data_IF_459577340179
#
_entry.id   IF_459577340179
#
_cell.length_a   1.000
_cell.length_b   1.000
_cell.length_c   1.000
_cell.angle_alpha   90.00
_cell.angle_beta   90.00
_cell.angle_gamma   90.00
#
_symmetry.space_group_name_H-M   'P 1'
#
loop_
_entity.id
_entity.type
_entity.pdbx_description
1 polymer ?
#
# COMPACT_ATOMS: atom_id res chain seq x y z
N UNK A 1 -39.67 40.92 4.12
CA UNK A 1 -38.05 40.41 4.21
C UNK A 1 -38.22 39.79 6.11
N UNK A 2 -38.36 38.84 6.31
CA UNK A 2 -38.75 39.07 8.02
C UNK A 2 -36.80 38.26 8.35
N UNK A 3 -36.11 39.45 9.04
CA UNK A 3 -34.88 38.60 9.76
C UNK A 3 -35.32 37.63 11.02
N UNK A 4 -34.79 36.72 11.17
CA UNK A 4 -34.53 35.65 12.06
C UNK A 4 -34.01 36.58 13.22
N UNK A 5 -34.93 36.87 14.42
CA UNK A 5 -34.15 37.27 15.79
C UNK A 5 -33.71 36.11 16.04
N UNK A 6 -32.29 35.87 15.86
CA UNK A 6 -32.08 34.86 16.65
C UNK A 6 -31.18 35.37 18.25
N UNK A 7 -31.43 34.18 19.29
CA UNK A 7 -30.95 34.90 20.52
C UNK A 7 -29.48 35.20 20.80
N UNK A 8 -29.01 36.29 21.53
CA UNK A 8 -27.54 36.61 21.73
C UNK A 8 -26.98 35.22 21.85
N UNK A 9 -27.73 34.46 23.32
CA UNK A 9 -26.65 33.56 22.95
C UNK A 9 -26.62 32.01 22.38
N UNK A 10 -27.86 31.68 21.46
CA UNK A 10 -27.70 31.12 20.91
C UNK A 10 -26.50 31.41 19.47
N UNK A 11 -26.14 32.88 18.88
CA UNK A 11 -25.42 32.97 18.24
C UNK A 11 -24.14 32.94 18.57
N UNK A 12 -24.02 32.92 19.94
CA UNK A 12 -22.32 32.74 20.46
C UNK A 12 -22.32 31.04 20.79
N UNK A 13 -23.24 30.13 20.95
CA UNK A 13 -23.10 28.93 20.77
C UNK A 13 -23.35 28.22 19.13
N UNK A 14 -23.87 29.04 18.74
CA UNK A 14 -23.33 28.54 17.03
C UNK A 14 -22.37 28.63 17.01
N UNK A 15 -21.57 29.68 16.72
CA UNK A 15 -20.46 30.23 16.36
C UNK A 15 -19.29 29.40 17.06
N UNK A 16 -19.19 28.96 18.79
CA UNK A 16 -18.61 28.32 19.27
C UNK A 16 -18.54 26.89 18.48
N UNK A 17 -19.81 26.31 18.00
CA UNK A 17 -20.15 24.88 17.26
C UNK A 17 -19.20 24.94 15.97
N UNK A 18 -19.53 26.13 15.32
CA UNK A 18 -18.81 26.44 13.96
C UNK A 18 -17.20 26.35 14.03
N UNK A 19 -16.79 27.32 15.03
CA UNK A 19 -15.48 27.38 15.12
C UNK A 19 -14.74 25.66 15.61
N UNK A 20 -15.61 24.86 16.98
CA UNK A 20 -15.24 23.50 17.02
C UNK A 20 -14.91 22.85 15.73
N UNK A 21 -16.20 22.43 15.24
CA UNK A 21 -16.37 21.83 14.25
C UNK A 21 -14.92 22.41 12.85
N UNK A 22 -14.80 23.34 12.61
CA UNK A 22 -13.64 23.98 11.85
C UNK A 22 -12.05 23.00 12.57
N UNK A 23 -11.83 23.44 13.75
CA UNK A 23 -10.48 22.96 13.85
C UNK A 23 -10.48 20.93 14.29
N UNK A 24 -11.34 20.76 14.35
CA UNK A 24 -12.01 19.32 14.61
C UNK A 24 -11.18 18.95 12.91
N UNK A 25 -12.27 19.73 11.80
CA UNK A 25 -11.65 18.74 10.69
C UNK A 25 -10.32 18.85 10.36
N UNK A 26 -9.77 19.92 10.95
CA UNK A 26 -7.88 20.71 10.26
C UNK A 26 -7.31 19.18 11.39
N UNK A 27 -7.81 18.76 12.31
CA UNK A 27 -7.65 17.80 12.81
C UNK A 27 -7.18 16.77 12.54
N UNK A 28 -8.61 16.30 11.75
CA UNK A 28 -8.63 14.97 11.34
C UNK A 28 -8.17 14.58 10.20
N UNK A 29 -8.25 15.67 9.22
CA UNK A 29 -7.52 16.05 7.73
C UNK A 29 -6.29 16.03 7.95
N UNK A 30 -5.21 14.85 8.43
CA UNK A 30 -4.05 15.17 8.28
C UNK A 30 -3.66 15.23 6.38
N UNK A 31 -2.98 16.27 5.88
CA UNK A 31 -1.93 16.31 4.67
C UNK A 31 -1.87 14.71 4.30
N UNK A 32 -2.10 14.25 3.58
CA UNK A 32 -1.74 12.90 2.70
C UNK A 32 -0.36 13.52 2.21
N UNK A 33 0.72 13.15 2.94
CA UNK A 33 1.57 13.45 1.87
C UNK A 33 1.98 12.50 0.89
N UNK A 34 1.81 13.02 -0.30
CA UNK A 34 2.17 12.39 -1.50
C UNK A 34 3.62 12.55 -2.19
N UNK A 35 4.28 11.58 -1.73
CA UNK A 35 5.93 11.38 -1.77
C UNK A 35 6.00 10.39 -3.34
N UNK A 36 6.18 11.17 -4.50
CA UNK A 36 6.09 10.46 -5.90
C UNK A 36 5.32 10.05 -6.37
N UNK A 37 4.09 10.98 -5.75
CA UNK A 37 2.72 10.63 -6.79
C UNK A 37 1.93 9.05 -6.11
N UNK A 38 2.22 8.59 -5.43
CA UNK A 38 1.64 7.49 -4.51
C UNK A 38 1.93 7.49 -2.92
N UNK A 39 0.35 7.07 -2.66
CA UNK A 39 0.15 7.36 -1.36
C UNK A 39 0.89 5.87 -0.61
N UNK A 40 2.26 6.02 0.23
CA UNK A 40 2.85 4.72 0.79
C UNK A 40 1.87 4.45 1.41
N UNK A 41 2.27 2.94 1.79
CA UNK A 41 1.25 2.13 2.13
C UNK A 41 1.25 2.23 3.88
N UNK A 42 2.80 2.48 4.32
CA UNK A 42 2.68 2.22 5.88
C UNK A 42 3.53 3.55 6.61
N UNK A 43 3.09 4.60 7.34
CA UNK A 43 3.93 5.80 7.66
C UNK A 43 5.21 6.00 7.57
N UNK A 44 5.86 4.33 7.60
CA UNK A 44 7.77 4.59 8.41
C UNK A 44 8.51 3.90 6.57
N UNK A 45 7.55 4.00 5.59
CA UNK A 45 7.92 2.92 4.42
C UNK A 45 9.18 4.19 4.05
N UNK A 46 9.75 4.74 3.99
CA UNK A 46 11.31 5.66 3.99
C UNK A 46 12.17 4.95 4.99
N UNK A 47 11.74 4.07 6.40
CA UNK A 47 12.71 3.83 7.02
C UNK A 47 12.23 2.12 6.72
N UNK A 48 11.12 1.75 6.46
CA UNK A 48 11.00 0.38 6.17
C UNK A 48 12.34 -0.54 5.35
N UNK A 49 13.16 -1.19 5.76
CA UNK A 49 14.48 -1.37 5.37
C UNK A 49 13.54 -1.97 3.48
N UNK A 50 14.40 -2.02 2.83
CA UNK A 50 14.66 -2.63 1.17
C UNK A 50 14.37 -4.03 1.52
N UNK A 51 13.00 -4.64 1.62
CA UNK A 51 13.23 -6.29 1.62
C UNK A 51 14.46 -6.91 0.73
N UNK A 52 15.13 -7.39 1.58
CA UNK A 52 16.48 -7.72 0.80
C UNK A 52 16.26 -9.36 0.55
N UNK A 53 15.54 -9.55 -0.65
CA UNK A 53 15.50 -11.05 -0.92
C UNK A 53 17.10 -11.12 -1.69
N UNK A 54 17.81 -12.49 -0.73
CA UNK A 54 18.82 -12.70 -1.40
C UNK A 54 19.27 -13.02 -3.33
N UNK A 55 20.03 -12.77 -4.02
CA UNK A 55 19.89 -12.85 -5.17
C UNK A 55 19.33 -13.97 -5.78
N UNK A 56 18.31 -14.59 -5.80
CA UNK A 56 17.76 -15.85 -6.36
C UNK A 56 19.38 -16.24 -7.50
N UNK A 57 18.98 -17.79 -7.40
CA UNK A 57 20.46 -18.45 -8.62
C UNK A 57 20.20 -18.20 -9.50
N UNK A 58 21.40 -17.42 -10.17
CA UNK A 58 22.20 -17.14 -11.65
C UNK A 58 21.24 -17.24 -12.79
N UNK A 59 20.94 -18.79 -12.62
CA UNK A 59 19.88 -19.45 -13.01
C UNK A 59 18.66 -18.98 -12.92
N UNK A 60 17.52 -18.61 -13.34
CA UNK A 60 16.10 -18.59 -13.14
C UNK A 60 15.53 -20.12 -13.38
N UNK A 61 15.95 -20.66 -14.25
CA UNK A 61 15.13 -22.16 -14.32
C UNK A 61 15.96 -23.62 -14.25
N UNK A 62 16.72 -23.11 -13.05
CA UNK A 62 17.43 -24.47 -12.48
C UNK A 62 16.84 -25.65 -11.80
N UNK A 63 15.44 -25.31 -11.83
CA UNK A 63 14.57 -27.04 -11.68
C UNK A 63 14.12 -27.39 -12.48
N UNK A 64 13.72 -26.17 -14.26
CA UNK A 64 13.38 -26.86 -15.40
C UNK A 64 14.09 -27.38 -16.46
N UNK A 65 15.48 -26.93 -15.86
CA UNK A 65 16.80 -27.55 -16.57
C UNK A 65 17.15 -29.27 -15.72
N UNK A 66 17.25 -29.15 -14.87
CA UNK A 66 17.12 -30.43 -14.00
C UNK A 66 16.02 -31.13 -14.50
N UNK A 67 14.98 -30.75 -14.50
CA UNK A 67 13.55 -31.97 -14.89
C UNK A 67 13.90 -32.12 -16.21
N UNK A 68 14.09 -31.46 -17.14
CA UNK A 68 14.80 -31.52 -18.80
C UNK A 68 15.81 -33.05 -18.48
N UNK A 69 17.01 -32.43 -18.07
CA UNK A 69 18.03 -33.73 -17.61
C UNK A 69 17.66 -34.87 -17.67
N UNK A 70 16.81 -35.03 -16.57
CA UNK A 70 16.28 -36.38 -16.01
C UNK A 70 15.20 -36.72 -16.96
N UNK A 71 14.23 -36.20 -17.38
CA UNK A 71 13.63 -36.52 -18.86
C UNK A 71 14.19 -37.22 -20.01
N UNK A 72 15.16 -36.81 -20.27
CA UNK A 72 16.40 -36.89 -21.07
C UNK A 72 17.03 -38.40 -20.69
N UNK A 73 17.42 -38.36 -19.45
CA UNK A 73 18.05 -39.84 -19.12
C UNK A 73 17.40 -41.25 -18.69
N UNK A 74 15.56 -40.62 -18.96
CA UNK A 74 14.58 -41.60 -18.80
C UNK A 74 14.40 -41.88 -19.99
N UNK A 75 14.38 -41.26 -20.29
CA UNK A 75 14.02 -41.30 -22.71
C UNK A 75 15.33 -41.83 -23.01
N UNK A 76 16.86 -41.68 -22.56
CA UNK A 76 17.96 -42.60 -22.89
C UNK A 76 17.93 -44.09 -22.55
N UNK A 77 17.11 -43.89 -21.15
CA UNK A 77 17.63 -45.70 -19.84
C UNK A 77 16.80 -46.66 -20.04
N UNK A 78 15.71 -45.80 -21.58
CA UNK A 78 14.75 -46.81 -22.13
C UNK A 78 15.37 -47.60 -23.18
N UNK A 79 15.42 -49.00 -22.74
CA UNK A 79 15.88 -50.15 -23.95
C UNK A 79 15.09 -49.60 -25.45
N UNK A 80 15.64 -49.27 -26.66
CA UNK A 80 15.11 -49.34 -27.35
C UNK A 80 14.45 -51.10 -27.91
N UNK A 81 13.94 -51.15 -27.71
CA UNK A 81 13.37 -52.31 -28.27
C UNK A 81 12.69 -52.39 -29.38
N UNK A 82 13.05 -51.84 -30.60
CA UNK A 82 12.93 -52.43 -32.01
C UNK A 82 13.89 -53.94 -32.73
#
# INVERSE_FOLDING_TARGET
MNKPTVSRMNQKLSQAACGAVILASMALTGCQGVYSGQVLPSPWYLQDDVQYFAPGPEFKLSKEAQAMEEAKAEIESVPQAR
#
